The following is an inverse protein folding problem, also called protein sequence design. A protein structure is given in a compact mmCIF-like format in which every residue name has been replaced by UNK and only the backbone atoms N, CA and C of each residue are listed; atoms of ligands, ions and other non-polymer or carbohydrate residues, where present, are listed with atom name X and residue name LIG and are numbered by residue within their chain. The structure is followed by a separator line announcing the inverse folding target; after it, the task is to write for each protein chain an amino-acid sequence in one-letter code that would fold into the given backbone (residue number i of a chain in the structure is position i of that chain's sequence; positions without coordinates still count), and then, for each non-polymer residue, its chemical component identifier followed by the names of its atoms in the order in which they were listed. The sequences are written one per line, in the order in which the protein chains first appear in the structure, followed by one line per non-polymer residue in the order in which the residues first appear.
data_IF_940743017633
#
_entry.id   IF_940743017633
#
_cell.length_a   1.000
_cell.length_b   1.000
_cell.length_c   1.000
_cell.angle_alpha   90.00
_cell.angle_beta   90.00
_cell.angle_gamma   90.00
#
_symmetry.space_group_name_H-M   'P 1'
#
loop_
_entity.id
_entity.type
_entity.pdbx_description
1 polymer ?
#
# COMPACT_ATOMS: atom_id res chain seq x y z
N UNK A 1 19.11 5.34 -59.75
CA UNK A 1 19.93 6.66 -59.65
C UNK A 1 20.58 7.12 -58.79
N UNK A 2 21.08 7.23 -57.94
CA UNK A 2 22.95 6.66 -57.72
C UNK A 2 23.03 6.34 -56.45
N UNK A 3 23.45 4.73 -55.98
CA UNK A 3 24.35 4.17 -55.66
C UNK A 3 25.35 5.01 -54.14
N UNK A 4 25.36 4.75 -53.08
CA UNK A 4 26.27 3.04 -52.81
C UNK A 4 27.56 3.73 -52.15
N UNK A 5 28.05 3.64 -50.97
CA UNK A 5 29.42 3.10 -50.75
C UNK A 5 29.47 3.06 -49.33
N UNK A 6 30.14 1.60 -49.25
CA UNK A 6 30.12 0.86 -47.58
C UNK A 6 31.53 0.56 -46.90
N UNK A 7 32.18 0.33 -46.07
CA UNK A 7 33.19 -0.38 -45.45
C UNK A 7 33.92 0.95 -44.74
N UNK A 8 34.60 0.02 -43.69
CA UNK A 8 34.94 -1.43 -43.13
C UNK A 8 35.23 -1.22 -41.69
N UNK A 9 35.29 -1.91 -40.30
CA UNK A 9 35.77 -2.58 -39.59
C UNK A 9 37.78 -2.27 -38.95
N UNK A 10 37.81 -2.11 -37.99
CA UNK A 10 39.08 -3.08 -37.39
C UNK A 10 38.76 -2.99 -35.71
N UNK A 11 38.98 -3.87 -35.09
CA UNK A 11 38.88 -4.01 -33.67
C UNK A 11 40.98 -4.24 -33.70
N UNK A 12 41.95 -4.16 -32.70
CA UNK A 12 42.08 -4.89 -32.30
C UNK A 12 42.15 -5.19 -30.41
N UNK A 13 41.89 -6.56 -30.39
CA UNK A 13 42.17 -7.13 -28.72
C UNK A 13 43.41 -6.69 -28.38
N UNK A 14 43.97 -6.56 -27.11
CA UNK A 14 45.50 -6.39 -26.33
C UNK A 14 44.83 -7.24 -25.38
N UNK A 15 46.19 -8.37 -24.63
CA UNK A 15 45.74 -9.41 -23.59
C UNK A 15 46.91 -8.67 -22.67
N UNK A 16 47.54 -9.73 -21.77
CA UNK A 16 48.74 -9.40 -20.61
C UNK A 16 49.14 -8.39 -19.43
N UNK A 17 49.67 -9.48 -18.54
CA UNK A 17 50.08 -10.43 -18.06
C UNK A 17 49.83 -10.50 -16.46
N UNK A 18 50.12 -11.75 -15.62
CA UNK A 18 49.93 -12.65 -14.61
C UNK A 18 51.67 -12.09 -13.94
N UNK A 19 51.98 -11.30 -12.73
CA UNK A 19 52.68 -11.83 -12.48
C UNK A 19 52.49 -11.81 -10.95
N UNK A 20 53.20 -12.83 -10.11
CA UNK A 20 53.94 -14.01 -9.03
C UNK A 20 53.53 -13.09 -7.93
N UNK A 21 53.39 -13.44 -6.53
CA UNK A 21 54.47 -14.34 -5.35
C UNK A 21 53.81 -13.77 -4.33
N UNK A 22 54.62 -14.54 -3.23
CA UNK A 22 53.58 -14.75 -2.19
C UNK A 22 54.03 -14.92 -0.96
N UNK A 23 53.39 -15.52 0.28
CA UNK A 23 53.80 -15.43 1.81
C UNK A 23 52.50 -14.53 2.46
N UNK A 24 51.91 -15.18 3.77
CA UNK A 24 51.99 -15.10 4.70
C UNK A 24 51.59 -16.11 5.80
N UNK A 25 52.27 -17.19 6.41
CA UNK A 25 52.52 -17.92 7.54
C UNK A 25 51.09 -18.55 7.77
N UNK A 26 50.60 -19.91 7.82
CA UNK A 26 50.07 -20.46 8.93
C UNK A 26 50.59 -20.31 10.10
N UNK A 27 49.20 -20.23 11.24
CA UNK A 27 49.56 -20.67 12.30
C UNK A 27 48.29 -21.35 12.77
N UNK A 28 48.53 -22.67 12.91
CA UNK A 28 47.83 -23.61 13.67
C UNK A 28 47.44 -23.01 14.88
N UNK A 29 45.91 -23.42 15.44
CA UNK A 29 45.60 -23.33 16.75
C UNK A 29 44.91 -24.60 16.77
N UNK A 30 45.74 -25.35 17.76
CA UNK A 30 45.58 -26.78 18.37
C UNK A 30 44.03 -26.99 19.03
N UNK A 31 43.33 -28.08 18.63
CA UNK A 31 42.37 -29.10 19.85
C UNK A 31 42.97 -29.39 21.12
N UNK A 32 42.00 -28.72 22.23
CA UNK A 32 42.36 -29.06 23.49
C UNK A 32 40.81 -29.28 23.58
N UNK A 33 40.83 -30.80 23.66
CA UNK A 33 39.46 -31.71 23.87
C UNK A 33 39.69 -32.03 26.07
N UNK A 34 39.07 -31.22 26.80
CA UNK A 34 39.16 -32.15 28.22
C UNK A 34 37.41 -32.39 28.39
N UNK A 35 36.94 -33.84 28.20
CA UNK A 35 35.96 -33.80 29.04
C UNK A 35 36.17 -34.27 30.38
N UNK A 36 35.61 -33.74 31.44
CA UNK A 36 36.06 -34.67 32.67
C UNK A 36 34.38 -34.56 33.41
N UNK A 37 33.35 -35.48 33.26
CA UNK A 37 32.80 -36.09 34.37
C UNK A 37 32.58 -36.15 34.97
N UNK A 38 31.91 -35.71 36.22
CA UNK A 38 31.40 -36.27 37.75
C UNK A 38 30.22 -35.47 37.84
N UNK A 39 29.40 -36.38 38.18
CA UNK A 39 27.71 -36.51 38.40
C UNK A 39 28.23 -36.93 40.45
N UNK A 40 27.63 -36.03 41.15
CA UNK A 40 26.61 -36.77 42.64
C UNK A 40 26.16 -35.21 42.51
N UNK A 41 24.72 -35.43 43.13
CA UNK A 41 23.57 -35.02 43.76
C UNK A 41 23.62 -34.04 45.04
N UNK A 42 22.77 -32.89 45.30
CA UNK A 42 22.55 -32.52 45.49
C UNK A 42 20.81 -31.49 45.76
N UNK A 43 20.06 -32.56 45.68
CA UNK A 43 19.00 -31.77 46.35
C UNK A 43 18.50 -31.00 47.55
N UNK A 44 18.35 -29.64 47.03
CA UNK A 44 17.42 -28.86 48.11
C UNK A 44 17.31 -27.57 47.40
N UNK A 45 15.47 -27.59 47.47
CA UNK A 45 14.78 -26.70 47.07
C UNK A 45 14.85 -25.29 46.58
N UNK A 46 14.98 -25.11 45.53
CA UNK A 46 14.31 -23.61 44.85
C UNK A 46 13.08 -23.08 44.98
N UNK A 47 12.71 -22.17 45.67
CA UNK A 47 11.61 -21.58 45.73
C UNK A 47 12.04 -20.44 44.47
N UNK A 48 11.60 -20.87 43.15
CA UNK A 48 10.96 -19.81 42.06
C UNK A 48 9.78 -18.93 42.51
N UNK A 49 10.65 -17.74 43.24
CA UNK A 49 10.23 -16.53 43.08
C UNK A 49 9.42 -16.64 41.32
N UNK A 50 8.08 -16.70 41.41
CA UNK A 50 6.90 -16.61 40.37
C UNK A 50 7.53 -14.50 40.26
N UNK A 51 8.04 -14.40 39.41
CA UNK A 51 7.97 -12.93 39.15
C UNK A 51 6.52 -12.50 38.49
N UNK A 52 5.79 -11.73 38.65
CA UNK A 52 4.49 -11.34 38.37
C UNK A 52 4.51 -11.26 37.00
N UNK A 53 3.97 -12.71 36.26
CA UNK A 53 4.17 -12.60 34.78
C UNK A 53 3.91 -11.41 34.18
N UNK A 54 5.01 -11.32 33.16
CA UNK A 54 4.79 -10.76 31.87
C UNK A 54 3.32 -10.95 31.45
N UNK A 55 2.76 -10.30 30.93
CA UNK A 55 1.23 -10.40 30.35
C UNK A 55 2.02 -11.22 29.22
N UNK A 56 1.51 -12.70 28.56
CA UNK A 56 1.44 -13.05 27.43
C UNK A 56 1.21 -11.85 26.52
N UNK A 57 1.46 -11.07 25.87
CA UNK A 57 0.82 -10.56 24.77
C UNK A 57 0.80 -11.55 23.99
N UNK A 58 -0.66 -11.91 23.77
CA UNK A 58 -1.03 -12.77 22.74
C UNK A 58 -0.43 -12.54 21.54
N UNK A 59 -0.10 -13.55 20.88
CA UNK A 59 0.68 -13.62 19.71
C UNK A 59 -0.40 -12.61 18.71
N UNK A 60 0.19 -11.56 18.79
CA UNK A 60 -0.74 -10.44 17.49
C UNK A 60 -0.98 -11.58 16.14
N UNK A 61 -2.05 -11.96 16.02
CA UNK A 61 -2.32 -12.52 14.53
C UNK A 61 -1.74 -11.67 13.46
N UNK A 62 -1.00 -11.88 12.62
CA UNK A 62 -0.44 -11.35 11.19
C UNK A 62 -1.83 -10.53 10.59
N UNK A 63 -1.74 -9.48 10.74
CA UNK A 63 -2.41 -8.40 9.47
C UNK A 63 -2.89 -9.19 8.52
N UNK A 64 -4.43 -9.24 8.13
CA UNK A 64 -4.76 -9.30 6.24
C UNK A 64 -4.77 -8.66 5.92
N UNK A 65 -3.80 -8.35 4.53
CA UNK A 65 -3.70 -7.37 3.46
C UNK A 65 -4.43 -8.10 2.20
N UNK A 66 -5.19 -7.60 1.84
CA UNK A 66 -6.13 -7.80 0.57
C UNK A 66 -5.02 -6.70 -0.79
N UNK A 67 -4.50 -6.95 -1.57
CA UNK A 67 -4.07 -5.74 -2.79
C UNK A 67 -4.81 -6.63 -4.05
N UNK A 68 -5.55 -5.61 -4.42
CA UNK A 68 -6.32 -5.26 -5.71
C UNK A 68 -5.55 -4.63 -6.95
N UNK A 69 -5.84 -5.46 -7.98
CA UNK A 69 -5.50 -4.65 -9.49
C UNK A 69 -6.54 -4.89 -10.22
N UNK A 70 -7.41 -3.99 -10.33
CA UNK A 70 -8.76 -4.05 -11.40
C UNK A 70 -8.00 -4.13 -12.89
N UNK A 71 -8.86 -4.20 -14.47
CA UNK A 71 -8.77 -3.08 -15.16
C UNK A 71 -8.13 -2.46 -15.24
N UNK A 72 -7.31 -1.80 -15.87
CA UNK A 72 -6.94 -0.56 -15.87
C UNK A 72 -6.51 0.58 -17.54
N UNK A 73 -7.36 -0.17 -18.68
CA UNK A 73 -7.17 -0.14 -19.90
C UNK A 73 -5.74 -0.36 -20.32
N UNK A 74 -4.85 0.78 -21.13
CA UNK A 74 -3.29 0.77 -21.44
C UNK A 74 -2.49 0.57 -20.27
N UNK A 75 -2.63 1.36 -19.00
CA UNK A 75 -1.91 1.32 -17.76
C UNK A 75 -1.82 -0.02 -16.95
N UNK A 76 -2.75 -1.45 -17.35
CA UNK A 76 -3.17 -2.01 -16.67
C UNK A 76 -1.75 -3.01 -15.90
N UNK A 77 -0.82 -3.05 -17.14
CA UNK A 77 0.85 -4.00 -16.78
C UNK A 77 1.66 -3.22 -15.81
N UNK A 78 1.55 -1.65 -15.97
CA UNK A 78 2.11 -0.98 -14.95
C UNK A 78 1.58 -1.17 -13.57
N UNK A 79 -0.41 -1.38 -13.43
CA UNK A 79 -0.92 -1.24 -11.94
C UNK A 79 -0.27 -2.76 -11.53
N UNK A 80 -0.36 -3.38 -12.48
CA UNK A 80 -0.09 -5.42 -11.74
C UNK A 80 1.60 -5.15 -11.39
N UNK A 81 2.41 -4.35 -12.10
CA UNK A 81 3.73 -4.31 -11.74
C UNK A 81 4.08 -3.61 -10.12
N UNK A 82 3.01 -2.94 -9.90
CA UNK A 82 2.92 -2.10 -8.44
C UNK A 82 2.15 -2.49 -7.91
N UNK A 83 0.86 -3.15 -7.85
CA UNK A 83 0.39 -4.07 -6.95
C UNK A 83 1.45 -5.09 -6.59
N UNK A 84 2.04 -6.09 -7.65
CA UNK A 84 2.52 -6.81 -6.84
C UNK A 84 4.03 -6.33 -5.89
N UNK A 85 4.40 -5.23 -6.46
CA UNK A 85 5.37 -4.56 -5.37
C UNK A 85 4.96 -4.42 -4.03
N UNK A 86 3.79 -4.06 -4.18
CA UNK A 86 3.15 -3.48 -2.74
C UNK A 86 3.12 -4.85 -1.89
N UNK A 87 2.53 -6.21 -2.36
CA UNK A 87 2.17 -6.91 -2.12
C UNK A 87 3.32 -8.12 -1.86
N UNK A 88 4.27 -8.03 -2.22
CA UNK A 88 5.59 -8.44 -1.84
C UNK A 88 6.48 -7.71 -0.45
N UNK A 89 6.10 -6.14 -0.42
CA UNK A 89 6.01 -5.29 0.44
C UNK A 89 5.62 -6.22 1.76
N UNK A 90 3.82 -6.21 1.91
CA UNK A 90 3.10 -6.49 2.92
C UNK A 90 3.67 -8.17 3.49
N UNK A 91 4.13 -8.59 2.24
CA UNK A 91 4.25 -9.86 3.05
C UNK A 91 5.78 -9.88 4.03
N UNK A 92 6.62 -9.25 3.00
CA UNK A 92 7.95 -8.73 4.00
C UNK A 92 7.89 -8.05 5.28
N UNK A 93 6.86 -6.88 5.12
CA UNK A 93 6.35 -6.88 6.59
C UNK A 93 5.56 -7.97 7.40
N UNK A 94 5.23 -8.92 7.30
CA UNK A 94 4.83 -9.88 8.09
C UNK A 94 3.15 -9.87 7.80
N UNK A 95 2.49 -9.36 7.29
CA UNK A 95 1.27 -9.66 6.76
C UNK A 95 0.98 -11.03 6.25
N UNK A 96 -0.33 -11.28 6.18
CA UNK A 96 -0.96 -12.16 5.11
C UNK A 96 -2.09 -11.65 4.25
N UNK A 97 -1.42 -11.99 3.01
CA UNK A 97 -1.72 -11.32 1.93
C UNK A 97 -2.48 -12.22 0.67
N UNK A 98 -3.68 -11.39 0.27
CA UNK A 98 -4.37 -12.07 -0.67
C UNK A 98 -4.52 -11.08 -1.99
N UNK A 99 -3.82 -11.99 -3.08
CA UNK A 99 -3.76 -10.94 -4.11
C UNK A 99 -4.75 -10.96 -5.19
N UNK A 100 -5.67 -10.44 -5.70
CA UNK A 100 -6.52 -10.19 -6.68
C UNK A 100 -6.40 -9.40 -8.17
N UNK A 101 -5.19 -9.84 -8.78
CA UNK A 101 -5.20 -9.49 -9.54
C UNK A 101 -6.01 -9.51 -11.39
N UNK A 102 -5.88 -9.03 -12.25
CA UNK A 102 -6.61 -8.85 -13.54
C UNK A 102 -5.69 -9.76 -13.96
N UNK A 103 -6.34 -10.65 -15.02
CA UNK A 103 -7.89 -10.95 -15.20
C UNK A 103 -8.61 -11.26 -14.48
N UNK A 104 -8.36 -11.72 -13.31
CA UNK A 104 -9.21 -12.45 -12.26
C UNK A 104 -9.67 -11.56 -10.93
N UNK A 105 -9.62 -10.00 -11.26
CA UNK A 105 -9.69 -8.82 -10.26
C UNK A 105 -11.29 -8.79 -10.45
N UNK A 106 -12.31 -9.54 -10.05
CA UNK A 106 -13.86 -9.62 -10.35
C UNK A 106 -14.75 -9.63 -8.94
N UNK A 107 -15.60 -9.09 -8.92
CA UNK A 107 -16.02 -8.59 -7.90
C UNK A 107 -16.61 -10.29 -6.49
N UNK A 108 -16.72 -11.11 -7.35
CA UNK A 108 -16.81 -12.55 -6.49
C UNK A 108 -15.75 -12.83 -6.01
N UNK A 109 -14.53 -12.70 -6.29
CA UNK A 109 -13.42 -13.41 -5.66
C UNK A 109 -13.07 -11.97 -4.54
N UNK A 110 -13.32 -10.14 -5.19
CA UNK A 110 -13.21 -9.38 -4.48
C UNK A 110 -13.51 -9.45 -2.82
N UNK A 111 -14.87 -9.78 -3.29
CA UNK A 111 -16.22 -9.45 -1.82
C UNK A 111 -15.82 -10.57 -0.82
N UNK A 112 -15.01 -11.79 -0.78
CA UNK A 112 -15.09 -12.34 0.19
C UNK A 112 -13.62 -12.08 0.85
N UNK A 113 -13.06 -11.88 -0.11
CA UNK A 113 -11.10 -11.64 0.06
C UNK A 113 -11.63 -10.36 1.36
N UNK A 114 -12.23 -9.81 1.01
CA UNK A 114 -12.63 -7.99 2.11
C UNK A 114 -12.68 -8.61 3.38
N UNK A 115 -13.45 -9.29 3.52
CA UNK A 115 -14.59 -9.68 5.18
C UNK A 115 -13.20 -9.78 5.95
N UNK A 116 -12.97 -8.45 7.07
CA UNK A 116 -11.89 -8.80 8.03
C UNK A 116 -10.80 -8.52 7.40
N UNK A 117 -10.20 -7.97 6.33
CA UNK A 117 -9.26 -7.07 6.02
C UNK A 117 -8.97 -6.21 7.18
N UNK A 118 -7.11 -6.28 7.39
CA UNK A 118 -6.91 -5.30 7.57
C UNK A 118 -6.27 -3.91 7.33
N UNK A 119 -5.88 -4.65 6.06
CA UNK A 119 -5.59 -3.64 4.98
C UNK A 119 -6.28 -3.81 3.46
N UNK A 120 -6.34 -3.19 2.80
CA UNK A 120 -7.12 -2.96 1.18
C UNK A 120 -6.22 -2.12 0.23
N UNK A 121 -5.12 -2.84 -0.33
CA UNK A 121 -5.15 -1.67 -1.18
C UNK A 121 -5.42 -1.75 -3.09
N UNK A 122 -5.97 -0.90 -3.63
CA UNK A 122 -6.58 -0.96 -4.49
C UNK A 122 -5.97 0.13 -5.68
N UNK A 123 -5.52 -1.04 -7.05
CA UNK A 123 -5.35 -0.26 -7.98
C UNK A 123 -6.40 -0.42 -9.17
N UNK A 124 -6.57 0.70 -9.49
CA UNK A 124 -7.74 0.48 -10.73
C UNK A 124 -8.38 1.68 -11.25
N UNK A 125 -9.36 1.36 -11.84
CA UNK A 125 -10.43 2.64 -12.37
C UNK A 125 -11.03 3.09 -11.56
N UNK A 126 -11.35 4.20 -11.69
CA UNK A 126 -11.79 5.11 -10.26
C UNK A 126 -13.25 5.73 -11.48
N UNK A 127 -14.38 5.53 -10.29
CA UNK A 127 -15.78 6.70 -10.71
C UNK A 127 -16.15 7.15 -9.61
N UNK A 128 -14.93 8.16 -9.31
CA UNK A 128 -15.52 9.43 -8.13
C UNK A 128 -16.52 10.29 -8.31
N UNK A 129 -17.08 10.86 -7.29
CA UNK A 129 -18.19 12.08 -7.80
C UNK A 129 -17.64 13.01 -7.11
N UNK A 130 -17.47 14.60 -7.36
CA UNK A 130 -18.30 15.24 -8.41
C UNK A 130 -17.12 14.39 -9.96
N UNK A 131 -17.64 14.00 -11.14
CA UNK A 131 -17.22 13.93 -12.16
C UNK A 131 -17.79 14.54 -13.45
N UNK A 132 -17.40 14.91 -14.39
CA UNK A 132 -18.16 14.90 -15.99
C UNK A 132 -19.26 13.97 -16.61
N UNK A 133 -18.93 12.88 -15.60
CA UNK A 133 -19.50 11.85 -16.34
C UNK A 133 -20.82 11.55 -15.82
N UNK A 134 -21.83 10.77 -15.90
CA UNK A 134 -23.11 10.16 -15.50
C UNK A 134 -23.09 10.93 -14.06
N UNK A 135 -24.64 11.68 -14.22
CA UNK A 135 -24.71 12.23 -12.75
C UNK A 135 -25.05 10.64 -11.26
N UNK A 136 -24.74 11.97 -10.45
CA UNK A 136 -24.53 11.23 -8.99
C UNK A 136 -25.58 9.75 -8.58
N UNK A 137 -24.93 9.10 -8.61
CA UNK A 137 -25.55 7.37 -7.59
C UNK A 137 -24.35 6.84 -7.30
N UNK A 138 -25.20 6.10 -6.25
CA UNK A 138 -23.98 5.21 -5.20
C UNK A 138 -23.83 3.62 -5.65
N UNK A 139 -24.17 3.18 -7.13
CA UNK A 139 -24.14 2.13 -7.11
C UNK A 139 -22.79 1.49 -8.04
N UNK A 140 -22.18 2.66 -8.57
CA UNK A 140 -21.32 2.43 -9.28
C UNK A 140 -20.15 3.75 -8.91
N UNK A 141 -20.74 4.63 -8.11
CA UNK A 141 -19.25 5.93 -8.11
C UNK A 141 -18.93 5.76 -6.43
N UNK A 142 -17.54 5.99 -6.32
CA UNK A 142 -17.10 6.08 -5.48
C UNK A 142 -16.95 4.36 -4.90
N UNK A 143 -16.56 4.10 -5.75
CA UNK A 143 -15.51 2.52 -5.27
C UNK A 143 -14.81 1.66 -6.22
N UNK A 144 -14.90 0.37 -6.30
CA UNK A 144 -13.78 -0.16 -7.48
C UNK A 144 -14.60 -0.66 -8.51
N UNK A 145 -13.72 -0.42 -9.59
CA UNK A 145 -13.56 -0.65 -11.10
C UNK A 145 -13.15 -2.24 -11.31
N UNK A 146 -13.52 -3.18 -11.39
CA UNK A 146 -13.03 -4.55 -11.72
C UNK A 146 -13.98 -5.31 -12.89
N UNK A 147 -12.44 -6.23 -13.02
CA UNK A 147 -13.47 -7.17 -14.15
C UNK A 147 -14.93 -7.61 -13.74
N UNK A 148 -15.55 -7.27 -15.07
CA UNK A 148 -16.90 -7.75 -15.35
C UNK A 148 -17.22 -9.51 -14.99
N UNK A 149 -15.92 -10.13 -15.85
CA UNK A 149 -15.69 -11.46 -15.29
C UNK A 149 -14.54 -11.80 -15.63
N UNK A 150 -14.09 -13.31 -15.16
CA UNK A 150 -12.93 -13.75 -14.89
C UNK A 150 -12.51 -13.62 -16.46
N UNK A 151 -11.21 -13.36 -16.52
CA UNK A 151 -10.61 -13.51 -18.14
C UNK A 151 -10.90 -11.84 -19.06
N UNK A 152 -11.62 -11.61 -18.79
CA UNK A 152 -12.55 -10.23 -19.53
C UNK A 152 -10.96 -9.21 -19.77
N UNK A 153 -11.18 -8.68 -20.65
CA UNK A 153 -10.07 -7.52 -21.27
C UNK A 153 -9.62 -6.41 -20.37
N UNK A 154 -8.50 -6.13 -20.54
CA UNK A 154 -8.21 -4.67 -19.55
C UNK A 154 -9.05 -3.55 -19.70
N UNK A 155 -9.81 -3.84 -21.26
CA UNK A 155 -10.85 -2.26 -21.07
C UNK A 155 -12.45 -2.82 -20.71
N UNK A 156 -12.38 -3.68 -20.26
CA UNK A 156 -13.67 -4.64 -19.72
C UNK A 156 -13.65 -4.48 -18.08
N UNK A 157 -14.75 -3.43 -17.89
CA UNK A 157 -14.79 -3.55 -16.66
C UNK A 157 -16.02 -3.34 -16.19
N UNK A 158 -16.63 -3.62 -14.80
CA UNK A 158 -18.03 -3.36 -13.82
C UNK A 158 -17.11 -2.33 -12.61
N UNK A 159 -18.18 -1.52 -12.47
CA UNK A 159 -18.29 -0.47 -11.25
C UNK A 159 -18.42 -1.16 -9.95
N UNK A 160 -18.41 -0.90 -8.88
CA UNK A 160 -18.92 -1.53 -7.41
C UNK A 160 -19.24 -0.04 -6.74
N UNK A 161 -19.82 0.60 -6.83
CA UNK A 161 -19.83 1.88 -6.00
C UNK A 161 -19.98 1.55 -4.05
N UNK A 162 -20.19 2.74 -3.63
CA UNK A 162 -20.42 2.89 -2.07
C UNK A 162 -21.44 2.41 -1.47
N UNK A 163 -22.89 2.48 -2.49
CA UNK A 163 -24.07 1.98 -1.84
C UNK A 163 -23.50 -0.22 -1.69
N UNK A 164 -22.96 -0.59 -2.84
CA UNK A 164 -22.45 -2.37 -3.13
C UNK A 164 -21.55 -2.26 -1.86
N UNK A 165 -20.61 -1.24 -1.50
CA UNK A 165 -19.47 -1.79 -0.60
C UNK A 165 -20.12 -1.60 0.85
N UNK A 166 -21.14 -0.43 0.89
CA UNK A 166 -21.56 -0.22 2.40
C UNK A 166 -22.69 -1.89 2.84
N UNK A 167 -22.82 -2.40 1.63
CA UNK A 167 -24.06 -3.34 1.76
C UNK A 167 -23.35 -4.76 1.75
N UNK A 168 -21.53 -4.82 1.29
CA UNK A 168 -21.49 -6.16 1.03
C UNK A 168 -20.01 -6.07 1.73
N UNK A 169 -19.31 -5.11 2.63
CA UNK A 169 -17.93 -5.20 2.88
C UNK A 169 -18.02 -5.04 4.17
N UNK A 170 -17.21 -6.24 5.13
CA UNK A 170 -17.04 -5.53 6.52
C UNK A 170 -15.67 -6.06 6.73
N UNK A 171 -15.08 -4.86 7.08
CA UNK A 171 -13.37 -5.15 7.23
C UNK A 171 -13.09 -5.35 8.45
N UNK A 172 -12.01 -5.43 8.89
CA UNK A 172 -11.52 -5.61 10.08
C UNK A 172 -12.14 -4.21 11.03
N UNK A 173 -11.67 -3.89 12.54
CA UNK A 173 -11.75 -2.36 12.75
C UNK A 173 -10.44 -2.16 12.45
N UNK A 174 -10.82 -0.47 13.01
CA UNK A 174 -9.99 0.50 12.28
C UNK A 174 -9.17 -0.09 10.94
N UNK A 175 -9.18 -0.61 10.02
CA UNK A 175 -8.92 -1.03 8.64
C UNK A 175 -8.31 0.16 8.07
N UNK A 176 -7.33 -0.09 7.23
CA UNK A 176 -6.74 0.83 6.21
C UNK A 176 -7.21 0.33 5.06
N UNK A 177 -7.70 1.67 3.86
CA UNK A 177 -7.67 1.73 3.04
C UNK A 177 -6.92 2.67 2.29
N UNK A 178 -6.37 1.60 0.81
CA UNK A 178 -5.47 2.28 0.09
C UNK A 178 -5.79 2.19 -1.47
N UNK A 179 -5.89 3.22 -1.93
CA UNK A 179 -6.73 3.72 -3.05
C UNK A 179 -5.40 4.25 -3.67
N UNK A 180 -5.17 3.80 -5.03
CA UNK A 180 -3.98 4.05 -6.25
C UNK A 180 -4.32 4.39 -7.48
N UNK A 181 -4.65 5.59 -8.22
CA UNK A 181 -4.58 5.92 -9.17
C UNK A 181 -6.45 5.68 -9.91
N UNK A 182 -7.52 5.55 -8.97
CA UNK A 182 -8.30 5.49 -8.82
C UNK A 182 -9.06 6.56 -8.90
N UNK A 183 -8.88 7.08 -10.43
CA UNK A 183 -9.97 8.59 -10.51
C UNK A 183 -10.64 9.40 -10.01
N UNK A 184 -10.13 10.50 -9.79
CA UNK A 184 -11.74 11.36 -8.43
C UNK A 184 -11.18 11.00 -6.90
N UNK A 185 -10.59 9.74 -6.53
CA UNK A 185 -10.17 9.69 -4.84
C UNK A 185 -9.72 10.02 -4.59
N UNK A 186 -8.75 10.88 -4.92
CA UNK A 186 -7.17 11.77 -3.80
C UNK A 186 -7.53 13.30 -4.12
N UNK A 187 -8.89 13.47 -5.29
CA UNK A 187 -9.08 15.22 -4.96
C UNK A 187 -9.74 16.16 -6.75
N UNK A 188 -7.97 15.73 -7.04
CA UNK A 188 -7.84 15.65 -8.88
C UNK A 188 -9.21 15.03 -9.59
N UNK A 189 -9.14 15.57 -10.68
CA UNK A 189 -9.87 15.14 -11.64
C UNK A 189 -8.89 14.09 -12.61
N UNK A 190 -9.40 13.06 -13.76
CA UNK A 190 -8.40 12.79 -14.52
C UNK A 190 -7.28 13.38 -15.09
N UNK A 191 -6.11 13.05 -15.99
CA UNK A 191 -4.88 13.82 -16.21
C UNK A 191 -5.61 14.92 -17.33
N UNK A 192 -6.22 14.91 -18.05
CA UNK A 192 -6.46 15.71 -18.91
C UNK A 192 -7.26 17.01 -18.82
N UNK A 193 -8.06 16.88 -17.00
CA UNK A 193 -9.18 17.74 -16.69
C UNK A 193 -8.33 18.95 -15.79
N UNK A 194 -8.82 20.07 -15.83
CA UNK A 194 -8.25 20.70 -15.23
C UNK A 194 -7.60 20.69 -13.91
N UNK A 195 -7.13 21.69 -12.66
CA UNK A 195 -7.12 21.12 -11.24
C UNK A 195 -8.49 21.79 -11.03
N UNK A 196 -8.91 20.57 -9.86
CA UNK A 196 -10.35 21.72 -9.50
C UNK A 196 -10.01 22.76 -8.71
N UNK A 197 -11.14 23.29 -7.94
CA UNK A 197 -11.34 24.43 -7.14
C UNK A 197 -11.21 23.68 -5.68
N UNK A 198 -10.50 24.27 -4.63
CA UNK A 198 -10.41 23.36 -3.38
C UNK A 198 -11.57 22.84 -2.77
N UNK A 199 -12.65 23.25 -3.08
CA UNK A 199 -14.02 22.64 -2.94
C UNK A 199 -14.57 21.64 -3.07
N UNK A 200 -14.22 21.15 -4.70
CA UNK A 200 -14.62 19.98 -5.38
C UNK A 200 -13.36 19.27 -5.30
N UNK A 201 -12.75 18.88 -4.87
CA UNK A 201 -11.32 18.51 -4.26
C UNK A 201 -11.94 17.68 -3.02
N UNK A 202 -12.06 18.62 -1.85
CA UNK A 202 -13.35 18.04 -0.65
C UNK A 202 -13.74 17.27 -0.96
N UNK A 203 -14.84 17.49 -1.76
CA UNK A 203 -16.41 16.69 -2.03
C UNK A 203 -16.14 15.41 -2.47
N UNK A 204 -14.98 15.23 -3.81
CA UNK A 204 -14.41 14.29 -4.32
C UNK A 204 -14.18 13.34 -3.16
N UNK A 205 -12.83 13.54 -2.51
CA UNK A 205 -12.28 12.99 -1.73
C UNK A 205 -12.97 12.47 -0.51
N UNK A 206 -14.50 13.06 -0.31
CA UNK A 206 -14.90 12.97 1.46
C UNK A 206 -16.21 11.61 0.29
N UNK A 207 -16.48 11.76 -0.56
CA UNK A 207 -17.75 11.03 -1.52
C UNK A 207 -16.71 9.80 -1.45
N UNK A 208 -15.95 9.66 -1.90
CA UNK A 208 -15.09 8.26 -2.26
C UNK A 208 -14.77 7.77 -0.99
N UNK A 209 -14.36 8.03 -0.05
CA UNK A 209 -13.93 7.83 1.62
C UNK A 209 -15.33 7.51 2.82
N UNK A 210 -16.34 7.86 2.03
CA UNK A 210 -17.58 7.85 3.02
C UNK A 210 -18.24 6.60 2.77
N UNK A 211 -17.71 5.57 1.81
CA UNK A 211 -18.46 4.41 2.09
C UNK A 211 -18.20 3.47 2.60
N UNK A 212 -16.50 3.52 2.78
CA UNK A 212 -15.38 2.59 3.48
C UNK A 212 -15.39 3.15 4.88
N UNK A 213 -15.29 4.31 5.21
CA UNK A 213 -15.42 4.66 6.51
C UNK A 213 -16.81 4.67 7.38
N UNK A 214 -17.54 3.75 6.58
CA UNK A 214 -19.42 3.75 7.09
C UNK A 214 -18.96 2.54 8.51
N UNK A 215 -19.70 2.82 9.48
CA UNK A 215 -19.84 2.39 10.53
C UNK A 215 -19.72 0.64 10.42
N UNK A 216 -20.53 0.37 9.43
CA UNK A 216 -20.72 -1.51 9.13
C UNK A 216 -19.20 -1.89 8.13
N UNK A 217 -18.78 -0.81 6.98
CA UNK A 217 -17.41 -1.12 6.49
C UNK A 217 -16.22 -1.07 7.46
N UNK A 218 -15.85 -0.25 8.55
CA UNK A 218 -14.95 -0.10 9.54
C UNK A 218 -13.52 0.52 9.40
N UNK A 219 -13.09 0.79 7.91
CA UNK A 219 -12.26 1.57 7.60
C UNK A 219 -12.00 2.80 8.75
N UNK A 220 -11.16 2.59 9.58
CA UNK A 220 -10.28 3.87 10.20
C UNK A 220 -10.19 5.09 9.27
N UNK A 221 -9.64 4.77 8.15
CA UNK A 221 -9.23 5.76 7.45
C UNK A 221 -9.34 5.07 6.27
N UNK A 222 -8.92 6.15 4.77
CA UNK A 222 -8.71 5.98 3.76
C UNK A 222 -7.63 7.23 2.88
N UNK A 223 -6.84 6.30 2.51
CA UNK A 223 -5.67 6.95 1.88
C UNK A 223 -5.98 7.41 0.18
N UNK A 224 -5.70 8.16 -0.56
CA UNK A 224 -5.91 8.29 -1.89
C UNK A 224 -5.09 8.83 -2.56
N UNK A 225 -4.15 8.37 -4.20
CA UNK A 225 -3.33 8.95 -4.52
C UNK A 225 -3.32 8.87 -6.36
N UNK A 226 -3.19 9.49 -6.70
CA UNK A 226 -3.03 9.86 -8.23
C UNK A 226 -2.27 9.70 -8.95
N UNK A 227 -0.99 9.26 -8.55
CA UNK A 227 -0.03 8.41 -8.59
C UNK A 227 0.87 7.46 -8.03
N UNK A 228 1.84 6.39 -8.50
CA UNK A 228 2.73 5.86 -8.09
C UNK A 228 3.19 6.26 -6.64
N UNK A 229 3.23 5.82 -5.36
CA UNK A 229 3.92 6.08 -4.59
C UNK A 229 4.79 5.59 -4.14
N UNK A 230 6.43 5.76 -3.69
CA UNK A 230 7.58 5.39 -3.49
C UNK A 230 7.60 5.09 -2.08
N UNK A 231 6.24 5.34 -1.16
CA UNK A 231 6.41 4.90 0.57
C UNK A 231 5.93 3.17 0.46
N UNK A 232 7.24 2.94 1.17
CA UNK A 232 6.34 1.58 1.88
C UNK A 232 5.86 1.12 3.01
N UNK A 233 4.59 1.60 2.83
CA UNK A 233 3.26 2.15 3.63
C UNK A 233 3.01 0.79 4.44
N UNK A 234 3.49 -0.55 3.82
CA UNK A 234 2.74 -1.72 4.59
C UNK A 234 4.07 -2.16 5.70
N UNK A 235 4.92 -1.54 5.38
CA UNK A 235 6.33 -1.30 6.92
C UNK A 235 6.26 -0.23 7.76
N UNK A 236 5.47 0.91 7.08
CA UNK A 236 5.11 1.87 7.72
C UNK A 236 3.93 2.08 8.87
N UNK A 237 2.82 0.93 8.18
CA UNK A 237 1.98 0.09 9.63
C UNK A 237 2.62 -0.48 10.55
N UNK A 238 3.44 -0.87 10.19
CA UNK A 238 4.03 -1.98 10.85
C UNK A 238 4.60 -1.41 12.00
N UNK A 239 5.24 -0.19 12.07
CA UNK A 239 6.19 0.61 13.08
C UNK A 239 5.01 0.63 14.27
N UNK A 240 4.91 0.41 15.46
CA UNK A 240 4.98 0.93 17.09
C UNK A 240 4.89 2.02 16.90
N UNK A 241 3.68 2.78 17.16
CA UNK A 241 3.51 4.20 18.19
C UNK A 241 3.31 5.26 16.73
N UNK A 242 3.03 4.64 15.71
CA UNK A 242 3.17 5.96 14.41
C UNK A 242 1.37 6.22 14.52
N UNK A 243 1.22 7.59 14.22
CA UNK A 243 -0.52 8.00 13.72
C UNK A 243 -0.44 8.26 12.14
N UNK A 244 -1.87 7.71 11.43
CA UNK A 244 -2.10 7.92 10.16
C UNK A 244 -1.37 9.08 9.52
N UNK A 245 -1.72 10.00 9.99
CA UNK A 245 -1.05 11.43 9.64
C UNK A 245 0.32 11.05 9.38
N UNK A 246 0.88 10.70 10.27
CA UNK A 246 2.31 10.53 10.57
C UNK A 246 3.04 9.60 9.08
N UNK A 247 1.98 8.72 9.11
CA UNK A 247 2.40 8.09 7.55
C UNK A 247 2.12 8.70 6.30
N UNK A 248 0.80 9.20 6.62
CA UNK A 248 0.75 9.54 5.26
C UNK A 248 1.31 10.80 4.87
N UNK A 249 2.41 11.17 5.89
CA UNK A 249 3.60 12.09 5.69
C UNK A 249 4.83 12.03 5.65
N UNK A 250 4.90 10.67 5.58
CA UNK A 250 6.55 9.72 5.29
C UNK A 250 6.62 10.31 3.87
N UNK A 251 7.89 11.08 3.91
CA UNK A 251 8.55 11.70 2.40
C UNK A 251 8.61 10.58 1.68
N UNK A 252 9.24 10.51 0.18
CA UNK A 252 9.86 9.82 -0.80
C UNK A 252 10.82 9.40 -0.21
N UNK A 253 10.86 8.04 -0.70
CA UNK A 253 12.46 7.53 -0.87
C UNK A 253 13.27 7.70 -2.45
N UNK A 254 12.42 8.62 -3.21
CA UNK A 254 12.98 8.82 -4.70
C UNK A 254 12.49 10.65 -4.28
N UNK A 255 12.73 11.63 -3.99
CA UNK A 255 12.85 12.58 -4.13
C UNK A 255 13.35 13.28 -5.57
N UNK A 256 11.83 14.01 -5.43
CA UNK A 256 11.79 14.58 -7.52
C UNK A 256 11.20 13.83 -8.05
N UNK A 257 10.78 12.52 -8.24
CA UNK A 257 9.36 11.82 -8.90
C UNK A 257 8.42 12.43 -8.49
N UNK A 258 7.79 13.70 -9.33
CA UNK A 258 6.92 14.39 -9.06
C UNK A 258 5.41 13.71 -8.60
N UNK A 259 4.98 13.99 -7.34
CA UNK A 259 4.25 13.85 -6.50
C UNK A 259 3.95 12.47 -6.17
N UNK A 260 5.43 11.71 -5.71
CA UNK A 260 5.34 10.32 -4.70
C UNK A 260 5.78 11.07 -3.22
N UNK A 261 5.53 10.16 -2.00
CA UNK A 261 5.23 10.95 -0.92
C UNK A 261 4.91 12.44 -0.29
N UNK A 262 5.20 12.87 0.80
CA UNK A 262 5.05 13.77 1.57
C UNK A 262 5.73 14.97 0.43
N UNK A 263 4.95 16.36 0.44
CA UNK A 263 5.46 17.09 0.15
C UNK A 263 4.76 18.02 0.65
N UNK A 264 4.27 18.68 1.69
CA UNK A 264 4.11 19.06 2.63
C UNK A 264 3.87 20.83 2.55
N UNK A 265 3.91 21.65 1.21
CA UNK A 265 3.95 22.96 0.71
C UNK A 265 2.32 23.13 0.92
N UNK A 266 1.50 22.29 0.74
CA UNK A 266 -0.25 23.45 0.94
C UNK A 266 -0.90 22.19 1.23
N UNK A 267 -1.14 22.13 2.97
CA UNK A 267 -1.21 21.20 3.55
C UNK A 267 -2.96 21.65 3.49
N UNK A 268 -4.14 20.85 3.02
CA UNK A 268 -5.54 21.35 3.53
C UNK A 268 -5.93 20.18 4.58
N UNK A 269 -6.93 21.06 5.65
CA UNK A 269 -7.75 20.11 6.29
C UNK A 269 -9.64 20.37 5.80
N UNK A 270 -10.17 19.63 6.33
CA UNK A 270 -11.67 20.19 6.65
C UNK A 270 -12.17 18.71 7.53
N UNK A 271 -13.31 19.25 7.93
CA UNK A 271 -13.96 18.18 8.76
C UNK A 271 -14.98 17.28 7.27
N UNK A 272 -15.20 16.06 7.25
CA UNK A 272 -15.94 15.25 6.81
C UNK A 272 -17.16 15.88 7.02
N UNK A 273 -17.98 16.18 5.65
CA UNK A 273 -19.40 16.58 5.77
C UNK A 273 -20.08 14.86 5.45
N UNK A 274 -19.60 13.48 4.95
CA UNK A 274 -20.19 12.64 4.64
C UNK A 274 -20.09 11.41 5.95
N UNK A 275 -18.81 11.60 6.71
CA UNK A 275 -18.99 10.92 7.87
C UNK A 275 -18.27 11.15 9.09
N UNK A 276 -19.52 11.56 9.92
CA UNK A 276 -19.30 12.15 11.29
C UNK A 276 -18.25 11.45 12.37
N UNK A 277 -17.39 13.20 12.65
CA UNK A 277 -15.89 12.47 13.10
C UNK A 277 -14.95 12.47 12.04
N UNK A 278 -14.71 12.00 11.47
CA UNK A 278 -13.43 12.09 10.36
C UNK A 278 -12.99 13.55 9.93
N UNK A 279 -12.02 13.78 9.66
CA UNK A 279 -11.10 14.55 9.44
C UNK A 279 -10.25 14.30 7.60
N UNK A 280 -10.45 15.51 6.94
CA UNK A 280 -9.84 14.97 5.65
C UNK A 280 -8.45 15.96 5.48
N UNK A 281 -7.42 15.75 5.12
CA UNK A 281 -6.25 15.90 4.94
C UNK A 281 -5.80 16.08 2.99
N UNK A 282 -5.54 17.05 2.54
CA UNK A 282 -5.64 16.96 1.02
C UNK A 282 -3.58 17.57 1.56
N UNK A 283 -3.09 16.99 0.78
CA UNK A 283 -1.52 17.50 0.14
C UNK A 283 -1.65 17.73 -1.25
N UNK A 284 -1.56 19.15 -1.33
CA UNK A 284 -1.65 19.86 -2.95
C UNK A 284 -0.28 19.76 -3.40
N UNK A 285 -0.23 19.63 -4.76
CA UNK A 285 0.99 19.87 -5.60
C UNK A 285 1.00 20.70 -6.19
N UNK A 286 1.81 21.92 -6.26
CA UNK A 286 1.39 23.51 -6.72
C UNK A 286 1.33 23.73 -8.00
N UNK A 287 1.69 22.53 -9.00
CA UNK A 287 1.53 22.30 -10.50
C UNK A 287 0.24 21.75 -10.88
N UNK A 288 0.48 20.22 -9.88
CA UNK A 288 -0.73 19.21 -10.18
C UNK A 288 -1.97 19.05 -9.55
N UNK A 289 -1.94 19.95 -8.52
CA UNK A 289 -3.51 19.82 -7.59
C UNK A 289 -3.57 18.90 -6.31
N UNK A 290 -4.84 18.33 -6.40
CA UNK A 290 -4.73 17.15 -5.45
C UNK A 290 -4.56 15.76 -5.62
N UNK A 291 -3.46 15.62 -5.51
CA UNK A 291 -2.75 14.14 -5.91
C UNK A 291 -2.78 13.33 -4.83
N UNK A 292 -3.19 13.89 -3.48
CA UNK A 292 -2.72 12.57 -2.46
C UNK A 292 -3.43 13.29 -1.37
N UNK A 293 -4.27 12.43 -0.71
CA UNK A 293 -5.64 12.86 0.46
C UNK A 293 -4.96 11.72 1.46
N UNK A 294 -6.14 11.85 2.95
CA UNK A 294 -6.46 10.86 3.82
C UNK A 294 -7.66 11.16 4.22
N UNK A 295 -8.46 10.44 4.59
CA UNK A 295 -9.37 10.49 5.81
C UNK A 295 -10.49 9.70 6.57
N UNK A 296 -10.69 9.95 7.70
CA UNK A 296 -10.71 9.40 8.69
C UNK A 296 -10.47 9.71 9.96
N UNK A 297 -9.97 8.82 10.81
CA UNK A 297 -9.40 9.52 12.26
C UNK A 297 -7.91 9.13 11.81
N UNK A 298 -7.55 10.72 11.40
CA UNK A 298 -6.08 10.62 11.93
C UNK A 298 -5.09 10.99 13.22
N UNK A 299 -6.18 11.03 13.89
CA UNK A 299 -5.50 10.41 15.38
C UNK A 299 -4.77 9.14 15.11
N UNK A 300 -6.04 7.89 14.73
CA UNK A 300 -5.76 6.66 14.68
C UNK A 300 -4.17 5.90 14.74
N UNK A 301 -3.91 5.33 15.64
CA UNK A 301 -2.23 4.78 15.82
C UNK A 301 -1.84 3.32 15.17
N UNK A 302 -1.01 3.21 14.71
CA UNK A 302 -0.67 1.70 14.29
C UNK A 302 -0.61 0.51 15.46
N UNK A 303 -1.38 1.02 16.75
CA UNK A 303 -1.83 -0.20 17.47
C UNK A 303 -2.91 -0.07 17.60
N UNK A 304 -3.97 0.55 17.37
CA UNK A 304 -5.09 0.53 16.97
C UNK A 304 -5.83 0.10 15.81
N UNK A 305 -4.86 0.07 14.99
CA UNK A 305 -4.71 -0.89 13.85
C UNK A 305 -4.90 -1.99 13.65
N UNK A 306 -3.09 -2.50 14.27
CA UNK A 306 -3.66 -3.93 14.67
C UNK A 306 -4.34 -4.50 15.60
N UNK A 307 -5.15 -3.61 16.19
CA UNK A 307 -5.85 -4.61 16.95
C UNK A 307 -5.39 -4.03 18.81
N UNK A 308 -4.41 -3.47 19.21
CA UNK A 308 -3.68 -3.88 20.39
C UNK A 308 -3.77 -2.63 20.77
#
# INVERSE_FOLDING_TARGET
MNASTAQRSSHPASVAPLSTRPHRRRRDLTTSLLVISFMAVLAAGSLTFASPGQEAFGASKSPRAVVIVGPSSGSTAEYLAEGRLFADQAERAGMKVTRIFHPRATWDRVRPALQGANLVVYFGHGNGWPSPYAPFQETTKNGFGLNRVEGASAFSHEYFGGDVIRKKVRLARNAVVILYRACYSAGNGEDWHPIPSKRVAFERVDNFAAAFLHRDVRAGVVMAFRTKQWVNFAAALMRPGLKMNDIFRIPSAKPGWRMSGWMGRNNVYQYSRRTRGANIHLDAHPQAGYSRAISGDLRMTTGEWRGR
#
